data_IF_891931824973
#
_entry.id   IF_891931824973
#
_cell.length_a   1.000
_cell.length_b   1.000
_cell.length_c   1.000
_cell.angle_alpha   90.00
_cell.angle_beta   90.00
_cell.angle_gamma   90.00
#
_symmetry.space_group_name_H-M   'P 1'
#
loop_
_entity.id
_entity.type
_entity.pdbx_description
1 polymer ?
#
# COMPACT_ATOMS: atom_id res chain seq x y z
N UNK A 1 9.54 26.88 -1.22
CA UNK A 1 10.23 28.26 -0.92
C UNK A 1 10.35 28.79 -1.87
N UNK A 2 11.09 28.97 -2.92
CA UNK A 2 11.62 30.63 -3.60
C UNK A 2 10.02 30.62 -4.90
N UNK A 3 9.64 29.55 -4.53
CA UNK A 3 8.16 30.28 -6.04
C UNK A 3 6.71 31.00 -5.68
N UNK A 4 6.92 30.84 -3.83
CA UNK A 4 5.32 31.07 -3.10
C UNK A 4 6.23 32.50 -1.70
N UNK A 5 7.58 32.04 -2.09
CA UNK A 5 8.02 33.58 -0.56
C UNK A 5 7.44 33.27 0.50
N UNK A 6 7.29 31.94 0.96
CA UNK A 6 6.46 31.31 2.13
C UNK A 6 7.91 30.68 2.92
N UNK A 7 8.15 30.68 4.43
CA UNK A 7 8.76 29.52 4.76
C UNK A 7 8.27 27.96 4.63
N UNK A 8 8.96 27.17 4.60
CA UNK A 8 8.59 26.02 4.49
C UNK A 8 9.27 25.07 5.50
N UNK A 9 8.63 24.39 6.36
CA UNK A 9 8.98 23.79 7.31
C UNK A 9 8.54 22.32 7.10
N UNK A 10 9.85 21.57 7.59
CA UNK A 10 10.27 20.19 7.72
C UNK A 10 10.56 19.97 9.00
N UNK A 11 9.64 18.58 9.00
CA UNK A 11 9.10 18.75 10.84
C UNK A 11 8.85 16.63 10.60
N UNK A 12 9.58 16.59 11.40
CA UNK A 12 9.18 14.95 12.02
C UNK A 12 7.76 14.44 12.80
N UNK A 13 6.51 13.67 12.44
CA UNK A 13 5.48 13.78 13.05
C UNK A 13 5.58 12.05 13.53
N UNK A 14 6.67 11.78 14.42
CA UNK A 14 6.80 10.29 15.06
C UNK A 14 5.27 9.53 15.41
N UNK A 15 5.20 8.41 15.89
CA UNK A 15 4.32 8.25 16.33
C UNK A 15 4.53 7.85 17.96
N UNK A 16 5.96 7.28 18.09
CA UNK A 16 6.43 7.05 19.46
C UNK A 16 6.80 8.71 20.18
N UNK A 17 6.85 9.48 19.24
CA UNK A 17 7.15 10.92 19.99
C UNK A 17 6.04 11.41 20.98
N UNK A 18 6.48 11.62 22.61
CA UNK A 18 5.34 12.07 22.95
C UNK A 18 5.09 13.66 23.05
N UNK A 19 5.93 14.32 22.57
CA UNK A 19 6.13 16.05 22.21
C UNK A 19 6.58 16.17 20.87
N UNK A 20 5.54 15.56 19.99
CA UNK A 20 5.88 15.99 18.70
C UNK A 20 5.94 17.49 18.04
N UNK A 21 6.73 18.12 17.22
CA UNK A 21 6.60 19.10 16.46
C UNK A 21 5.83 19.53 15.98
N UNK A 22 4.87 18.79 15.86
CA UNK A 22 3.48 19.06 15.40
C UNK A 22 2.38 18.73 16.17
N UNK A 23 1.38 19.67 15.80
CA UNK A 23 0.10 19.20 16.66
C UNK A 23 -1.10 19.91 15.63
N UNK A 24 -2.28 18.93 16.33
CA UNK A 24 -3.42 20.06 15.71
C UNK A 24 -4.35 20.71 16.84
N UNK A 25 -4.92 21.79 16.65
CA UNK A 25 -5.24 22.69 17.25
C UNK A 25 -6.45 23.41 16.79
N UNK A 26 -7.45 23.27 17.00
CA UNK A 26 -8.97 23.89 16.26
C UNK A 26 -8.99 23.05 15.17
N UNK A 27 -8.27 22.25 14.33
CA UNK A 27 -8.41 21.41 13.22
C UNK A 27 -7.12 21.80 12.33
N UNK A 28 -6.54 22.54 12.74
CA UNK A 28 -5.71 23.40 11.94
C UNK A 28 -4.10 22.85 12.56
N UNK A 29 -3.31 21.77 11.46
CA UNK A 29 -1.99 21.76 11.79
C UNK A 29 -1.15 22.76 12.02
N UNK A 30 -0.33 22.60 12.98
CA UNK A 30 0.66 23.76 13.93
C UNK A 30 1.55 22.87 13.83
N UNK A 31 3.34 23.46 13.74
CA UNK A 31 4.31 23.69 13.68
C UNK A 31 5.05 24.05 14.90
N UNK A 32 6.15 23.73 15.34
CA UNK A 32 6.53 23.99 16.31
C UNK A 32 8.42 24.26 15.76
N UNK A 33 8.43 25.58 15.88
CA UNK A 33 9.72 26.30 15.08
C UNK A 33 10.99 26.46 16.35
N UNK A 34 11.72 26.60 16.07
CA UNK A 34 13.00 26.17 16.83
C UNK A 34 12.85 27.50 17.73
N UNK A 35 12.08 28.38 18.00
CA UNK A 35 12.07 29.38 18.95
C UNK A 35 11.12 28.84 19.86
N UNK A 36 10.60 27.44 19.71
CA UNK A 36 9.51 26.96 20.38
C UNK A 36 8.12 28.06 20.00
N UNK A 37 7.68 28.29 19.10
CA UNK A 37 6.32 29.04 19.09
C UNK A 37 5.90 28.14 17.82
N UNK A 38 3.76 28.01 18.14
CA UNK A 38 3.61 27.27 17.24
C UNK A 38 2.69 28.15 15.96
N UNK A 39 3.20 27.78 14.78
CA UNK A 39 2.86 28.36 13.62
C UNK A 39 1.71 27.53 13.06
N UNK A 40 0.67 27.83 12.32
CA UNK A 40 -0.63 27.53 11.47
C UNK A 40 0.16 27.12 10.29
N UNK A 41 -0.33 26.46 9.76
CA UNK A 41 0.23 25.55 8.38
C UNK A 41 -0.96 26.19 7.94
N UNK A 42 -0.98 26.49 7.09
CA UNK A 42 -1.82 26.71 5.23
C UNK A 42 -2.20 25.57 4.26
N UNK A 43 -0.78 24.56 3.95
CA UNK A 43 -0.95 23.39 3.72
C UNK A 43 0.21 22.92 4.07
N UNK A 44 -0.16 21.38 4.23
CA UNK A 44 1.32 20.68 4.15
C UNK A 44 1.46 19.23 2.97
N UNK A 45 2.45 19.11 2.57
CA UNK A 45 2.83 17.92 2.22
C UNK A 45 3.31 17.22 3.14
N UNK A 46 2.66 16.36 3.10
CA UNK A 46 2.91 14.39 4.05
C UNK A 46 3.67 13.81 3.44
N UNK A 47 4.52 13.27 4.56
CA UNK A 47 4.77 11.43 3.93
C UNK A 47 5.23 11.04 5.53
N UNK A 48 3.42 11.04 6.25
CA UNK A 48 3.80 10.51 7.29
C UNK A 48 3.18 8.86 6.53
N UNK A 49 3.80 8.09 6.72
CA UNK A 49 3.66 6.65 5.88
C UNK A 49 3.12 5.39 6.58
N UNK A 50 3.23 5.73 8.25
CA UNK A 50 2.18 4.16 8.78
C UNK A 50 1.31 5.36 9.85
N UNK A 51 0.12 4.32 9.52
CA UNK A 51 -1.41 4.70 10.17
C UNK A 51 -1.43 6.40 10.33
N UNK A 52 -1.11 7.30 9.13
CA UNK A 52 -1.34 8.73 9.17
C UNK A 52 -2.84 9.18 9.94
N UNK A 53 -3.84 8.24 9.66
CA UNK A 53 -5.05 8.67 10.29
C UNK A 53 -5.12 8.36 11.60
N UNK A 54 -4.21 7.63 12.30
CA UNK A 54 -4.01 8.22 13.90
C UNK A 54 -3.76 8.97 14.47
N UNK A 55 -3.32 10.23 13.34
CA UNK A 55 -2.49 11.46 14.04
C UNK A 55 -3.22 12.47 13.47
N UNK A 56 -3.85 12.56 12.29
CA UNK A 56 -3.97 13.81 11.21
C UNK A 56 -5.23 13.45 11.05
N UNK A 57 -6.48 14.67 12.05
CA UNK A 57 -7.76 14.18 11.92
C UNK A 57 -8.40 13.93 10.07
N UNK A 58 -9.49 13.37 9.99
CA UNK A 58 -10.69 13.33 8.66
C UNK A 58 -10.76 14.90 8.68
N UNK A 59 -10.97 15.76 9.12
CA UNK A 59 -11.74 17.00 8.84
C UNK A 59 -10.55 18.45 9.14
N UNK A 60 -9.42 17.72 8.98
CA UNK A 60 -8.35 19.33 9.33
C UNK A 60 -8.56 20.21 7.89
N UNK A 61 -8.10 21.48 8.46
CA UNK A 61 -8.66 22.93 7.58
C UNK A 61 -7.48 22.75 6.75
N UNK A 62 -6.29 22.24 7.16
CA UNK A 62 -5.16 22.19 6.58
C UNK A 62 -4.93 21.66 5.42
N UNK A 63 -4.85 22.35 4.29
CA UNK A 63 -4.98 21.86 2.69
C UNK A 63 -3.46 20.47 3.02
N UNK A 64 -4.67 19.36 2.55
CA UNK A 64 -3.44 18.06 2.81
C UNK A 64 -2.38 17.78 1.43
N UNK A 65 -2.14 17.93 0.84
CA UNK A 65 -1.22 16.80 -0.71
C UNK A 65 -1.37 15.69 -0.56
N UNK A 66 -2.46 14.71 -0.79
CA UNK A 66 -2.86 13.53 -0.27
C UNK A 66 -3.47 12.88 0.85
N UNK A 67 -4.80 13.55 0.66
CA UNK A 67 -5.32 13.49 2.03
C UNK A 67 -5.85 12.10 2.59
N UNK A 68 -5.89 12.17 3.96
CA UNK A 68 -6.12 11.25 4.34
C UNK A 68 -7.06 10.02 4.17
N UNK A 69 -8.34 10.99 3.47
CA UNK A 69 -9.62 9.94 2.84
C UNK A 69 -9.17 9.30 2.05
N UNK A 70 -8.16 9.98 1.33
CA UNK A 70 -7.64 9.11 0.19
C UNK A 70 -6.81 7.82 0.48
N UNK A 71 -6.12 7.60 1.88
CA UNK A 71 -5.20 6.65 2.29
C UNK A 71 -6.74 5.96 2.84
N UNK A 72 -7.87 6.19 3.28
CA UNK A 72 -8.61 4.93 3.52
C UNK A 72 -8.96 4.81 2.78
N UNK A 73 -9.82 5.32 1.65
CA UNK A 73 -10.09 5.13 0.54
C UNK A 73 -9.57 4.10 -0.31
N UNK A 74 -8.33 3.45 0.11
CA UNK A 74 -7.50 2.38 -0.93
C UNK A 74 -6.12 2.82 -0.98
N UNK A 75 -5.49 3.76 -0.57
CA UNK A 75 -4.17 4.57 -1.34
C UNK A 75 -3.60 3.94 0.21
N UNK A 76 -3.93 3.48 1.28
CA UNK A 76 -2.84 2.85 2.17
C UNK A 76 -4.31 1.57 3.02
N UNK A 77 -5.17 1.40 2.33
CA UNK A 77 -6.32 0.54 3.18
C UNK A 77 -6.80 -0.75 1.51
N UNK A 78 -5.52 -2.27 1.93
CA UNK A 78 -5.87 -3.11 0.78
C UNK A 78 -6.97 -3.59 0.52
N UNK A 79 -7.99 -3.71 1.75
CA UNK A 79 -9.50 -3.62 1.60
C UNK A 79 -10.43 -3.60 1.00
N UNK A 80 -10.14 -2.20 1.19
CA UNK A 80 -11.10 -0.89 0.25
C UNK A 80 -11.13 -0.68 -1.13
N UNK A 81 -9.50 -0.53 -1.23
CA UNK A 81 -8.86 -0.79 -2.66
C UNK A 81 -9.29 -2.15 -3.50
N UNK A 82 -9.46 -3.02 -2.78
CA UNK A 82 -10.15 -4.19 -3.80
C UNK A 82 -10.81 -3.82 -4.24
N UNK A 83 -11.89 -3.34 -2.88
CA UNK A 83 -13.52 -2.62 -3.19
C UNK A 83 -13.87 -1.55 -4.43
N UNK A 84 -12.64 -0.92 -4.80
CA UNK A 84 -12.64 0.38 -5.25
C UNK A 84 -12.25 -0.30 -7.04
N UNK A 85 -11.09 -1.05 -7.09
CA UNK A 85 -10.85 -1.87 -8.30
C UNK A 85 -12.04 -2.31 -8.61
N UNK A 86 -13.02 -3.28 -7.65
CA UNK A 86 -13.99 -4.16 -8.03
C UNK A 86 -15.33 -3.06 -9.25
N UNK A 87 -15.44 -2.00 -8.12
CA UNK A 87 -16.25 -0.79 -9.09
C UNK A 87 -16.30 -0.51 -10.07
N UNK A 88 -14.62 -0.05 -10.10
CA UNK A 88 -14.22 0.83 -11.27
C UNK A 88 -14.43 -0.42 -12.70
N UNK A 89 -13.87 -1.45 -12.42
CA UNK A 89 -14.15 -2.46 -13.27
C UNK A 89 -15.70 -3.09 -14.41
N UNK A 90 -16.49 -2.53 -12.86
CA UNK A 90 -17.81 -2.90 -12.96
C UNK A 90 -18.58 -1.81 -13.84
N UNK A 91 -17.88 -0.42 -13.67
CA UNK A 91 -17.92 1.06 -14.46
C UNK A 91 -17.96 0.89 -16.00
N UNK A 92 -16.59 -0.07 -16.13
CA UNK A 92 -15.17 -0.04 -17.19
C UNK A 92 -16.16 -0.85 -18.22
N UNK A 93 -16.75 -2.01 -17.88
CA UNK A 93 -17.26 -3.07 -17.94
C UNK A 93 -17.67 -3.33 -19.94
N UNK A 94 -17.05 -3.61 -20.53
CA UNK A 94 -17.04 -3.64 -21.67
C UNK A 94 -16.12 -3.00 -22.86
N UNK A 95 -15.11 -2.22 -22.13
CA UNK A 95 -14.59 -1.15 -22.84
C UNK A 95 -13.23 -1.72 -23.23
N UNK A 96 -12.89 -2.72 -22.86
CA UNK A 96 -11.42 -3.37 -22.73
C UNK A 96 -10.52 -2.68 -21.45
N UNK A 97 -10.75 -1.89 -20.80
CA UNK A 97 -9.82 -1.69 -19.72
C UNK A 97 -9.94 -2.19 -17.88
N UNK A 98 -9.68 -2.56 -17.35
CA UNK A 98 -9.39 -2.98 -16.38
C UNK A 98 -8.35 -2.82 -14.76
N UNK A 99 -8.48 -2.54 -14.01
CA UNK A 99 -7.82 -2.37 -12.83
C UNK A 99 -7.30 -4.22 -12.53
N UNK A 100 -6.24 -4.85 -13.05
CA UNK A 100 -6.10 -5.79 -13.09
C UNK A 100 -5.28 -6.04 -11.80
N UNK A 101 -6.18 -7.62 -10.82
CA UNK A 101 -5.65 -8.08 -9.63
C UNK A 101 -5.39 -9.54 -9.65
N UNK A 102 -4.68 -10.20 -8.82
CA UNK A 102 -4.52 -11.36 -8.19
C UNK A 102 -6.17 -11.55 -7.75
N UNK A 103 -6.69 -12.69 -7.55
CA UNK A 103 -8.22 -13.00 -6.46
C UNK A 103 -7.70 -12.84 -4.99
N UNK A 104 -8.45 -11.95 -4.69
CA UNK A 104 -8.31 -11.36 -3.43
C UNK A 104 -9.59 -11.50 -2.51
N UNK A 105 -9.57 -12.26 -1.61
CA UNK A 105 -10.63 -12.31 -0.38
C UNK A 105 -10.53 -11.33 0.35
N UNK A 106 -11.25 -10.09 1.08
CA UNK A 106 -11.76 -9.57 1.82
C UNK A 106 -12.64 -9.87 3.42
N UNK A 107 -11.92 -9.19 4.26
CA UNK A 107 -12.93 -9.11 5.02
C UNK A 107 -12.37 -10.74 6.20
N UNK A 108 -11.62 -11.07 5.77
CA UNK A 108 -10.96 -12.74 6.49
C UNK A 108 -10.74 -12.45 7.85
N UNK A 109 -11.44 -13.20 8.74
CA UNK A 109 -11.13 -13.24 10.33
C UNK A 109 -9.10 -14.39 10.43
N UNK A 110 -9.11 -14.29 11.31
CA UNK A 110 -7.63 -15.19 11.51
C UNK A 110 -8.17 -16.74 11.45
N UNK A 111 -9.54 -17.25 11.51
CA UNK A 111 -9.58 -18.72 11.99
C UNK A 111 -9.91 -19.44 10.76
N UNK A 112 -10.38 -18.01 9.57
CA UNK A 112 -11.21 -18.52 8.16
C UNK A 112 -9.69 -19.11 7.34
N UNK A 113 -8.59 -18.08 7.71
CA UNK A 113 -7.37 -18.36 6.52
C UNK A 113 -6.67 -19.73 6.33
N UNK A 114 -6.73 -20.94 7.45
CA UNK A 114 -5.96 -22.03 7.00
C UNK A 114 -7.05 -22.59 5.95
N UNK A 115 -8.35 -22.66 5.68
CA UNK A 115 -9.40 -22.79 4.57
C UNK A 115 -9.19 -22.25 3.54
N UNK A 116 -8.99 -20.95 3.29
CA UNK A 116 -8.90 -20.51 2.01
C UNK A 116 -7.66 -20.79 1.61
N UNK A 117 -6.38 -21.07 2.53
CA UNK A 117 -5.26 -21.43 2.14
C UNK A 117 -5.19 -23.27 1.07
N UNK A 118 -6.18 -23.69 1.55
CA UNK A 118 -6.46 -24.84 0.95
C UNK A 118 -7.21 -24.60 -0.23
N UNK A 119 -8.34 -23.88 0.04
CA UNK A 119 -9.13 -23.40 -1.47
C UNK A 119 -7.98 -23.20 -2.73
N UNK A 120 -6.89 -22.04 -2.38
CA UNK A 120 -6.45 -21.62 -2.83
C UNK A 120 -5.06 -22.98 -3.71
N UNK A 121 -5.23 -24.00 -3.49
CA UNK A 121 -4.38 -24.96 -3.74
C UNK A 121 -2.93 -25.20 -2.60
N UNK A 122 -3.06 -24.58 -1.75
CA UNK A 122 -2.19 -24.74 -0.58
C UNK A 122 -0.84 -23.37 -0.65
N UNK A 123 -1.24 -22.33 -1.63
CA UNK A 123 -0.25 -21.33 -1.51
C UNK A 123 -0.89 -20.05 -1.54
N UNK A 124 -1.08 -18.63 -0.65
CA UNK A 124 -1.66 -17.70 -0.57
C UNK A 124 -0.98 -16.75 -0.32
N UNK A 125 -1.19 -15.69 -0.23
CA UNK A 125 -0.24 -14.47 0.20
C UNK A 125 -1.21 -13.72 1.39
N UNK A 126 -1.08 -13.72 2.61
CA UNK A 126 -1.82 -13.21 3.69
C UNK A 126 -1.51 -11.96 3.92
N UNK A 127 -2.58 -10.88 4.20
CA UNK A 127 -1.74 -9.18 4.13
C UNK A 127 -2.31 -8.95 5.65
N UNK A 128 -1.85 -7.56 6.45
CA UNK A 128 -2.45 -6.83 7.37
C UNK A 128 -3.04 -5.63 6.07
N UNK A 129 -4.19 -5.91 6.18
CA UNK A 129 -5.11 -4.91 5.17
C UNK A 129 -4.19 -3.13 5.01
N UNK A 130 -4.07 -2.48 6.52
CA UNK A 130 -3.30 -1.59 6.89
C UNK A 130 -2.15 -1.07 6.89
N UNK A 131 -1.38 -2.11 7.02
CA UNK A 131 0.19 -1.95 6.81
C UNK A 131 1.09 -1.98 5.86
N UNK A 132 2.39 -0.96 5.92
CA UNK A 132 2.67 -0.68 5.10
C UNK A 132 4.28 -0.93 4.57
N UNK A 133 4.45 -0.68 3.28
CA UNK A 133 6.01 -0.72 3.50
C UNK A 133 6.63 -2.28 3.62
N UNK A 134 5.75 -3.25 2.86
CA UNK A 134 5.78 -4.48 2.85
C UNK A 134 6.12 -5.14 4.48
N UNK A 135 5.52 -4.25 5.51
CA UNK A 135 5.10 -5.07 7.17
C UNK A 135 3.65 -6.10 6.60
N UNK A 136 3.47 -6.75 7.64
CA UNK A 136 2.25 -7.26 7.88
C UNK A 136 1.73 -8.12 5.90
N UNK A 137 3.03 -8.75 5.51
CA UNK A 137 2.69 -9.40 4.02
C UNK A 137 3.44 -10.86 4.71
N UNK A 138 2.41 -11.80 4.27
CA UNK A 138 3.02 -13.28 4.78
C UNK A 138 2.75 -13.68 3.50
N UNK A 139 3.61 -14.65 3.13
CA UNK A 139 3.87 -15.65 2.17
C UNK A 139 3.48 -17.03 2.69
N UNK A 140 2.35 -17.68 2.19
CA UNK A 140 2.32 -18.96 2.87
C UNK A 140 2.47 -20.27 1.51
N UNK A 141 2.97 -20.91 2.23
CA UNK A 141 3.71 -21.87 0.95
C UNK A 141 4.17 -23.15 1.14
N UNK A 142 4.09 -23.69 2.94
CA UNK A 142 3.77 -24.14 3.32
C UNK A 142 2.89 -24.88 4.53
N UNK A 143 2.99 -25.66 5.08
CA UNK A 143 2.25 -25.77 6.47
C UNK A 143 2.88 -25.32 7.65
N UNK A 144 4.35 -25.19 7.55
CA UNK A 144 5.00 -24.87 8.96
C UNK A 144 4.93 -22.82 8.67
N UNK A 145 4.81 -22.48 7.67
CA UNK A 145 4.74 -21.17 7.29
C UNK A 145 2.84 -20.60 7.70
N UNK A 146 2.06 -21.60 7.46
CA UNK A 146 0.83 -21.05 7.73
C UNK A 146 1.05 -21.47 9.16
N UNK A 147 1.53 -22.25 9.96
CA UNK A 147 1.34 -22.42 11.81
C UNK A 147 2.26 -21.72 12.18
N UNK A 148 3.18 -21.29 11.61
CA UNK A 148 3.67 -19.75 12.37
C UNK A 148 2.82 -18.55 11.96
N UNK A 149 2.21 -18.50 10.85
CA UNK A 149 1.34 -17.26 10.88
C UNK A 149 -0.08 -17.16 12.11
N UNK A 150 -0.44 -18.56 11.89
CA UNK A 150 -1.27 -18.94 13.17
C UNK A 150 -1.38 -18.54 14.39
N UNK A 151 0.25 -19.12 15.03
CA UNK A 151 0.39 -18.96 16.35
C UNK A 151 0.79 -17.37 16.37
N UNK A 152 1.11 -16.77 15.37
CA UNK A 152 1.44 -14.95 15.70
C UNK A 152 0.37 -13.86 15.95
N UNK A 153 0.23 -12.95 17.03
CA UNK A 153 -0.38 -12.19 17.37
C UNK A 153 -0.31 -11.00 16.35
N UNK A 154 -1.49 -10.32 16.00
CA UNK A 154 -1.35 -9.04 15.29
C UNK A 154 -2.49 -8.08 15.77
N UNK A 155 -1.89 -6.88 15.18
CA UNK A 155 -2.87 -5.52 15.57
C UNK A 155 -4.13 -4.96 15.16
N UNK A 156 -4.90 -5.70 14.19
CA UNK A 156 -5.62 -5.97 13.67
C UNK A 156 -6.39 -7.04 13.22
N UNK A 157 -7.61 -7.68 12.81
CA UNK A 157 -8.66 -8.43 13.62
C UNK A 157 -9.14 -8.81 12.04
N UNK A 158 -8.79 -7.91 11.49
CA UNK A 158 -9.35 -8.20 9.77
C UNK A 158 -8.00 -8.89 8.92
N UNK A 159 -7.68 -9.45 8.17
CA UNK A 159 -7.21 -9.70 6.97
C UNK A 159 -7.52 -9.69 5.29
N UNK A 160 -6.96 -9.67 4.52
CA UNK A 160 -6.80 -9.70 2.98
C UNK A 160 -6.19 -11.04 2.66
N UNK A 161 -6.66 -12.48 2.17
CA UNK A 161 -5.98 -13.93 1.17
C UNK A 161 -5.63 -12.84 0.08
N UNK A 162 -4.77 -13.42 -0.62
CA UNK A 162 -4.73 -13.27 -2.36
C UNK A 162 -4.15 -14.49 -2.56
N UNK A 163 -4.44 -14.57 -3.78
CA UNK A 163 -3.48 -15.38 -4.62
C UNK A 163 -2.17 -15.49 -4.53
N UNK A 164 -1.42 -16.31 -4.30
CA UNK A 164 0.24 -15.77 -4.40
C UNK A 164 0.51 -15.88 -6.01
N UNK A 165 1.51 -15.18 -6.42
CA UNK A 165 1.52 -15.28 -7.52
C UNK A 165 3.44 -15.78 -7.51
N UNK A 166 3.87 -16.93 -7.86
CA UNK A 166 4.81 -17.80 -7.91
C UNK A 166 5.27 -18.06 -9.30
N UNK A 167 6.58 -18.91 -9.44
CA UNK A 167 6.25 -19.67 -10.81
C UNK A 167 4.94 -20.04 -11.15
N UNK A 168 5.89 -20.93 -12.42
CA UNK A 168 4.32 -21.75 -12.85
C UNK A 168 3.86 -22.99 -12.15
N UNK A 169 5.11 -23.36 -11.55
CA UNK A 169 4.69 -24.99 -10.41
C UNK A 169 4.48 -24.89 -9.13
N UNK A 170 4.38 -23.68 -8.76
CA UNK A 170 3.77 -23.18 -7.20
C UNK A 170 2.94 -21.89 -6.79
N UNK A 171 2.36 -21.21 -8.37
CA UNK A 171 1.41 -20.78 -8.01
C UNK A 171 0.39 -21.14 -7.58
N UNK A 172 -0.48 -19.72 -7.05
CA UNK A 172 -2.19 -20.60 -6.31
C UNK A 172 -3.08 -20.94 -7.33
N UNK A 173 -4.03 -21.94 -7.08
CA UNK A 173 -5.35 -21.89 -8.19
C UNK A 173 -6.36 -21.04 -8.27
N UNK A 174 -6.37 -20.49 -9.07
CA UNK A 174 -7.98 -19.37 -9.00
C UNK A 174 -9.11 -19.51 -9.87
N UNK A 175 -10.09 -19.01 -9.86
CA UNK A 175 -10.83 -19.21 -10.39
C UNK A 175 -10.67 -18.88 -12.02
N UNK A 176 -10.25 -17.70 -12.08
CA UNK A 176 -9.89 -16.87 -13.40
C UNK A 176 -8.44 -17.15 -13.92
N UNK A 177 -8.49 -18.28 -13.48
CA UNK A 177 -6.37 -18.77 -14.18
C UNK A 177 -5.61 -18.56 -13.05
N UNK A 178 -4.31 -19.13 -13.63
CA UNK A 178 -3.11 -18.98 -12.51
C UNK A 178 -2.31 -17.67 -13.24
N UNK A 179 -1.90 -16.45 -12.81
CA UNK A 179 -0.87 -15.90 -12.74
C UNK A 179 0.26 -16.18 -12.53
N UNK A 180 1.84 -16.31 -12.84
CA UNK A 180 2.55 -16.47 -12.41
C UNK A 180 3.90 -15.40 -13.16
N UNK A 181 5.14 -15.28 -12.44
CA UNK A 181 6.10 -14.59 -12.43
C UNK A 181 6.97 -15.06 -13.95
N UNK A 182 6.57 -14.04 -14.88
CA UNK A 182 7.81 -14.29 -15.48
C UNK A 182 9.44 -13.55 -15.22
N UNK A 183 9.14 -12.58 -14.48
CA UNK A 183 10.59 -12.31 -13.30
C UNK A 183 11.55 -11.43 -14.32
N UNK A 184 12.38 -10.98 -14.01
CA UNK A 184 13.53 -10.28 -14.54
C UNK A 184 14.18 -11.16 -15.97
N UNK A 185 15.39 -10.82 -16.44
CA UNK A 185 16.49 -11.47 -17.22
C UNK A 185 17.47 -12.35 -16.57
N UNK A 186 17.02 -13.66 -16.97
CA UNK A 186 18.24 -14.38 -16.37
C UNK A 186 19.56 -13.56 -15.98
N UNK A 187 20.51 -13.73 -14.93
CA UNK A 187 21.56 -13.32 -14.91
C UNK A 187 22.65 -14.20 -15.49
N UNK A 188 24.08 -14.16 -15.40
CA UNK A 188 25.10 -15.20 -15.91
C UNK A 188 25.21 -16.63 -15.27
N UNK A 189 23.92 -17.07 -14.12
CA UNK A 189 24.22 -18.18 -13.40
C UNK A 189 22.70 -18.54 -13.60
N UNK A 190 22.18 -17.88 -14.90
CA UNK A 190 20.89 -18.48 -15.13
C UNK A 190 19.68 -18.46 -14.05
N UNK A 191 20.20 -17.62 -13.53
CA UNK A 191 19.08 -17.35 -12.07
C UNK A 191 17.97 -16.10 -12.61
N UNK A 192 16.58 -16.26 -12.27
CA UNK A 192 15.36 -15.49 -13.06
C UNK A 192 15.04 -14.75 -11.05
N UNK A 193 15.40 -13.77 -11.14
CA UNK A 193 14.41 -12.66 -10.03
C UNK A 193 13.72 -11.96 -10.10
N UNK A 194 12.86 -12.09 -9.01
CA UNK A 194 11.27 -11.71 -8.69
C UNK A 194 11.75 -10.18 -9.10
N UNK A 195 10.93 -9.19 -9.95
CA UNK A 195 11.01 -7.93 -9.58
C UNK A 195 9.29 -7.09 -9.43
N UNK A 196 9.19 -6.28 -9.17
CA UNK A 196 8.49 -4.82 -9.05
C UNK A 196 8.64 -4.00 -9.62
N UNK A 197 7.78 -3.10 -10.80
CA UNK A 197 7.74 -1.98 -10.91
C UNK A 197 6.98 -1.51 -10.62
N UNK A 198 7.73 0.09 -10.43
CA UNK A 198 6.67 1.00 -9.54
C UNK A 198 6.41 2.15 -10.57
N UNK A 199 5.40 2.56 -10.64
CA UNK A 199 5.06 4.01 -11.42
C UNK A 199 4.45 4.63 -10.74
N UNK A 200 5.21 6.33 -10.86
CA UNK A 200 4.28 7.39 -10.21
C UNK A 200 4.19 8.17 -11.39
N UNK A 201 2.58 9.30 -10.74
CA UNK A 201 1.90 9.60 -11.56
C UNK A 201 1.63 10.95 -10.98
N UNK A 202 1.59 11.95 -11.50
CA UNK A 202 0.41 12.85 -11.22
C UNK A 202 -0.65 13.12 -12.03
N UNK A 203 -1.36 14.45 -11.06
CA UNK A 203 -2.83 14.66 -12.30
C UNK A 203 -2.75 16.15 -12.56
N UNK A 204 -2.90 16.86 -13.66
CA UNK A 204 -2.58 18.14 -13.73
C UNK A 204 -3.55 18.77 -14.88
N UNK A 205 -3.90 20.10 -15.01
CA UNK A 205 -5.19 20.66 -15.98
C UNK A 205 -5.21 19.57 -17.29
N UNK A 206 -4.20 19.48 -17.94
CA UNK A 206 -4.21 18.50 -19.03
C UNK A 206 -4.35 16.68 -18.72
N UNK A 207 -4.57 16.57 -17.65
CA UNK A 207 -4.85 15.05 -17.70
C UNK A 207 -3.31 14.66 -16.39
N UNK A 208 -3.52 13.19 -16.69
CA UNK A 208 -2.48 12.35 -16.22
C UNK A 208 -1.02 12.65 -16.53
N UNK A 209 0.35 12.75 -15.89
CA UNK A 209 1.35 12.83 -16.67
C UNK A 209 2.49 11.43 -15.53
N UNK A 210 3.56 10.93 -16.16
CA UNK A 210 4.38 10.19 -15.23
C UNK A 210 5.27 11.22 -14.76
N UNK A 211 5.88 10.76 -13.59
CA UNK A 211 6.47 11.61 -12.52
C UNK A 211 8.06 10.67 -12.28
N UNK A 212 7.99 9.20 -12.45
CA UNK A 212 8.66 8.55 -12.20
C UNK A 212 8.77 6.84 -12.22
N UNK A 213 9.62 6.38 -12.35
CA UNK A 213 9.74 4.61 -12.53
C UNK A 213 10.58 4.22 -12.49
N UNK A 214 10.88 3.10 -11.18
CA UNK A 214 11.80 2.48 -10.68
C UNK A 214 11.72 0.87 -10.16
N UNK A 215 12.48 -0.02 -10.52
CA UNK A 215 12.04 -1.38 -10.64
C UNK A 215 12.61 -1.75 -8.87
N UNK A 216 12.06 -2.45 -7.95
CA UNK A 216 12.32 -3.67 -6.90
C UNK A 216 12.80 -4.82 -7.03
N UNK A 217 14.10 -5.88 -6.89
CA UNK A 217 14.10 -6.86 -6.88
C UNK A 217 13.95 -7.21 -5.76
N UNK A 218 13.58 -9.14 -5.17
CA UNK A 218 13.86 -9.63 -4.42
C UNK A 218 15.27 -9.96 -4.00
N UNK A 219 15.37 -10.39 -2.76
CA UNK A 219 16.24 -11.23 -2.29
C UNK A 219 17.06 -12.17 -2.96
N UNK A 220 16.50 -13.05 -3.22
CA UNK A 220 16.65 -14.23 -3.72
C UNK A 220 16.35 -14.89 -5.13
N UNK A 221 16.69 -15.61 -5.67
CA UNK A 221 16.48 -16.25 -7.04
C UNK A 221 15.15 -16.93 -6.87
N UNK A 222 13.95 -16.78 -7.59
CA UNK A 222 12.97 -17.55 -7.83
C UNK A 222 13.63 -18.92 -7.93
N UNK A 223 12.69 -19.89 -7.19
CA UNK A 223 13.34 -21.05 -7.32
C UNK A 223 12.06 -22.38 -8.08
N UNK A 224 12.67 -23.50 -8.75
CA UNK A 224 11.96 -23.99 -9.80
C UNK A 224 10.41 -24.90 -8.83
N UNK A 225 11.18 -25.31 -7.82
CA UNK A 225 10.49 -26.43 -6.87
C UNK A 225 11.06 -25.51 -4.98
N UNK A 226 10.03 -25.54 -4.74
CA UNK A 226 10.06 -25.38 -2.97
C UNK A 226 10.26 -26.64 -2.30
N UNK A 227 11.76 -26.42 -1.98
CA UNK A 227 12.44 -27.56 -0.82
C UNK A 227 12.75 -27.15 0.22
N UNK A 228 11.80 -25.55 0.60
CA UNK A 228 12.30 -25.19 2.27
C UNK A 228 14.00 -24.74 2.50
N UNK A 229 14.77 -24.72 1.61
CA UNK A 229 16.28 -24.54 1.38
C UNK A 229 16.00 -22.96 1.42
N UNK A 230 15.17 -21.93 0.80
CA UNK A 230 15.01 -20.58 0.85
C UNK A 230 13.67 -19.91 1.12
N UNK A 231 13.47 -19.01 2.19
CA UNK A 231 12.09 -19.07 1.99
C UNK A 231 11.99 -18.07 0.95
N UNK A 232 10.09 -18.05 1.24
CA UNK A 232 9.54 -17.59 -0.47
C UNK A 232 8.90 -16.38 -0.36
N UNK A 233 9.20 -15.73 0.93
CA UNK A 233 9.28 -14.09 1.11
C UNK A 233 10.91 -13.33 0.46
N UNK A 234 12.07 -14.13 0.52
CA UNK A 234 13.25 -13.78 -0.01
C UNK A 234 12.79 -13.66 -1.11
N UNK A 235 12.14 -14.91 -1.94
CA UNK A 235 11.81 -14.81 -3.66
C UNK A 235 10.87 -14.25 -3.95
N UNK A 236 9.88 -13.88 -3.29
CA UNK A 236 8.71 -12.60 -3.69
C UNK A 236 8.58 -11.53 -3.43
N UNK A 237 9.54 -10.94 -1.91
CA UNK A 237 9.36 -10.28 -1.35
C UNK A 237 9.88 -8.89 -2.05
N UNK A 238 9.81 -7.96 -2.39
CA UNK A 238 10.82 -7.09 -3.63
C UNK A 238 11.04 -5.41 -2.49
N UNK A 239 10.07 -5.60 -1.45
CA UNK A 239 10.19 -4.30 -0.11
C UNK A 239 11.86 -3.98 0.15
N UNK A 240 12.09 -2.98 -0.02
CA UNK A 240 13.50 -2.31 0.38
C UNK A 240 13.64 -2.15 1.90
N UNK A 241 12.68 -1.28 2.44
CA UNK A 241 12.56 -1.31 4.03
C UNK A 241 13.06 -2.49 4.86
N UNK A 242 14.05 -2.24 5.60
CA UNK A 242 14.19 -2.81 6.73
C UNK A 242 13.97 -2.64 8.52
N UNK A 243 13.09 -2.89 8.89
CA UNK A 243 12.67 -2.67 9.98
C UNK A 243 14.03 -2.07 11.15
N UNK A 244 14.21 -1.57 11.64
CA UNK A 244 15.72 -1.41 13.12
C UNK A 244 14.72 -1.47 14.22
N UNK A 245 13.35 -0.65 14.52
CA UNK A 245 13.06 -0.69 15.61
C UNK A 245 11.40 0.38 15.27
N UNK A 246 10.85 0.96 16.67
CA UNK A 246 10.21 1.93 16.66
C UNK A 246 10.49 2.71 15.73
N UNK A 247 9.69 3.27 15.21
CA UNK A 247 10.16 4.22 13.99
C UNK A 247 11.10 4.55 13.44
N UNK A 248 11.80 3.24 13.60
CA UNK A 248 13.65 3.47 12.99
C UNK A 248 13.23 2.00 11.62
N UNK A 249 13.95 2.92 10.77
CA UNK A 249 13.73 1.73 9.61
C UNK A 249 15.32 2.08 8.74
N UNK A 250 15.57 1.36 7.47
CA UNK A 250 17.16 1.19 7.08
C UNK A 250 16.50 0.70 5.30
N UNK A 251 17.21 1.04 4.67
CA UNK A 251 16.98 0.57 3.12
C UNK A 251 17.66 -0.76 2.11
N UNK A 252 17.87 -1.36 1.78
CA UNK A 252 18.12 -1.86 1.26
C UNK A 252 18.19 -1.75 -0.65
N UNK A 253 18.87 -0.71 -0.25
CA UNK A 253 19.70 0.15 -1.72
C UNK A 253 20.07 -0.42 -3.04
N UNK A 254 20.72 -1.32 -2.79
CA UNK A 254 21.30 -2.82 -4.36
C UNK A 254 20.23 -3.55 -4.39
N UNK A 255 18.38 -3.64 -4.11
CA UNK A 255 18.19 -3.83 -4.98
C UNK A 255 17.11 -3.01 -5.40
N UNK A 256 17.66 -1.51 -5.52
CA UNK A 256 16.76 -1.06 -6.26
C UNK A 256 17.08 -0.61 -7.82
N UNK A 257 16.47 -0.78 -8.89
CA UNK A 257 16.36 -0.88 -9.57
C UNK A 257 16.26 0.32 -10.73
N UNK A 258 17.06 1.71 -10.59
CA UNK A 258 16.58 3.14 -11.31
C UNK A 258 16.37 2.98 -12.95
N UNK A 259 15.98 3.67 -13.52
CA UNK A 259 15.59 3.76 -14.72
C UNK A 259 17.11 4.10 -15.68
N UNK A 260 18.26 3.98 -15.53
CA UNK A 260 19.16 4.32 -16.44
C UNK A 260 19.80 2.79 -17.34
N UNK A 261 20.48 2.95 -18.55
CA UNK A 261 20.71 2.54 -19.13
C UNK A 261 21.48 1.05 -19.35
N UNK A 262 21.55 0.69 -17.96
CA UNK A 262 22.49 -0.67 -17.55
C UNK A 262 21.38 -1.37 -16.57
N UNK A 263 21.06 -1.17 -15.60
CA UNK A 263 20.31 -2.10 -14.35
C UNK A 263 18.39 -1.78 -14.78
N UNK A 264 18.03 -0.85 -15.37
CA UNK A 264 16.55 -0.89 -15.59
C UNK A 264 16.54 -2.23 -17.13
N UNK A 265 17.34 -2.26 -18.25
CA UNK A 265 17.23 -3.04 -19.34
C UNK A 265 17.15 -4.42 -18.50
N UNK A 266 17.70 -4.89 -17.44
CA UNK A 266 17.44 -6.62 -16.59
C UNK A 266 16.14 -6.63 -16.14
N UNK A 267 15.26 -5.91 -15.87
CA UNK A 267 13.75 -5.99 -15.66
C UNK A 267 12.90 -6.78 -16.99
N UNK A 268 13.49 -6.96 -18.26
CA UNK A 268 13.18 -7.45 -18.99
C UNK A 268 11.75 -7.12 -19.50
N UNK A 269 11.49 -5.45 -19.59
CA UNK A 269 10.17 -5.12 -19.88
C UNK A 269 10.76 -4.00 -21.48
N UNK A 270 9.36 -4.46 -21.80
CA UNK A 270 9.28 -3.78 -23.28
C UNK A 270 8.64 -2.43 -23.04
N UNK A 271 8.51 -1.50 -24.21
CA UNK A 271 7.78 -0.22 -23.78
C UNK A 271 6.49 -0.46 -23.84
N UNK A 272 5.68 -1.57 -24.56
CA UNK A 272 3.97 -1.90 -24.02
C UNK A 272 4.07 -2.26 -22.95
N UNK A 273 4.89 -3.03 -22.10
CA UNK A 273 4.71 -2.80 -20.39
C UNK A 273 5.14 -1.85 -19.28
N UNK A 274 5.46 -1.25 -20.32
CA UNK A 274 5.39 0.00 -19.39
C UNK A 274 4.31 1.44 -19.96
N UNK A 275 3.32 1.06 -21.04
CA UNK A 275 2.65 1.66 -21.01
C UNK A 275 1.37 0.78 -20.51
N UNK A 276 1.45 -0.28 -20.34
CA UNK A 276 0.15 -0.99 -19.58
C UNK A 276 0.36 -0.56 -18.19
N UNK A 277 2.00 -0.63 -17.60
CA UNK A 277 2.19 -0.38 -16.60
C UNK A 277 1.57 1.15 -15.99
N UNK A 278 1.22 2.24 -16.62
CA UNK A 278 0.99 3.39 -17.15
C UNK A 278 -0.61 3.20 -16.72
N UNK A 279 -1.20 2.81 -17.86
CA UNK A 279 -2.61 2.48 -18.04
C UNK A 279 -3.12 2.19 -16.49
N UNK A 280 -1.82 1.09 -15.90
CA UNK A 280 -3.01 0.31 -14.99
C UNK A 280 -2.43 1.26 -13.43
N UNK A 281 -1.77 1.85 -13.25
CA UNK A 281 -1.60 3.08 -12.29
C UNK A 281 -2.26 3.77 -12.69
N UNK A 282 -2.74 4.61 -13.64
CA UNK A 282 -3.91 5.56 -13.62
C UNK A 282 -5.08 5.25 -13.17
N UNK A 283 -5.52 3.87 -13.92
CA UNK A 283 -6.93 3.21 -13.82
C UNK A 283 -6.76 3.07 -11.76
N UNK A 284 -5.55 2.70 -11.02
CA UNK A 284 -5.50 2.35 -9.77
C UNK A 284 -5.87 3.74 -8.75
N UNK A 285 -5.18 4.78 -9.49
CA UNK A 285 -5.07 6.09 -9.15
C UNK A 285 -7.11 7.02 -9.26
N UNK A 286 -7.85 6.08 -10.24
CA UNK A 286 -8.58 6.70 -10.61
C UNK A 286 -10.27 6.13 -9.63
N UNK A 287 -9.51 5.01 -9.36
CA UNK A 287 -10.16 4.14 -8.72
C UNK A 287 -10.69 4.48 -7.33
N UNK A 288 -9.38 4.61 -6.68
CA UNK A 288 -9.39 5.65 -5.30
C UNK A 288 -9.75 6.36 -4.84
N UNK A 289 -9.58 7.52 -6.42
CA UNK A 289 -10.42 8.68 -6.48
C UNK A 289 -11.65 8.74 -6.65
N UNK A 290 -12.26 7.79 -7.03
CA UNK A 290 -13.82 8.24 -6.87
C UNK A 290 -14.34 7.52 -5.89
N UNK A 291 -13.56 6.22 -5.39
CA UNK A 291 -13.58 5.76 -3.78
C UNK A 291 -13.98 6.72 -2.60
N UNK A 292 -12.89 7.44 -2.38
CA UNK A 292 -12.74 8.90 -1.71
C UNK A 292 -14.07 9.83 -1.89
N UNK A 293 -14.35 9.82 -3.45
CA UNK A 293 -15.42 11.37 -3.74
C UNK A 293 -16.63 10.10 -2.96
N UNK A 294 -17.19 8.86 -3.09
CA UNK A 294 -18.02 8.26 -2.81
C UNK A 294 -18.41 8.30 -1.01
N UNK A 295 -16.99 8.32 -0.65
CA UNK A 295 -16.76 8.44 0.88
C UNK A 295 -16.95 9.70 1.38
N UNK A 296 -17.22 10.84 0.51
CA UNK A 296 -17.06 12.08 1.10
C UNK A 296 -18.27 13.05 1.05
N UNK A 297 -18.52 13.57 1.54
CA UNK A 297 -20.29 14.27 1.36
C UNK A 297 -19.63 15.67 0.86
N UNK A 298 -20.64 16.00 -0.67
CA UNK A 298 -21.02 17.36 -0.84
C UNK A 298 -20.37 18.85 -0.15
N UNK A 299 -20.36 18.70 1.28
CA UNK A 299 -19.59 19.50 2.02
C UNK A 299 -18.33 19.24 2.53
N UNK A 300 -17.78 17.66 1.85
CA UNK A 300 -16.80 17.38 2.25
C UNK A 300 -16.22 16.79 3.76
N UNK A 301 -17.23 16.31 4.33
CA UNK A 301 -17.06 15.48 5.15
C UNK A 301 -16.98 14.21 5.13
N UNK A 302 -15.96 12.89 5.59
CA UNK A 302 -16.25 11.93 5.52
C UNK A 302 -17.30 11.08 5.84
N UNK A 303 -17.69 10.24 5.05
CA UNK A 303 -18.60 9.11 5.56
C UNK A 303 -18.53 8.33 6.68
N UNK A 304 -18.25 8.65 7.86
CA UNK A 304 -18.00 7.63 8.63
C UNK A 304 -18.71 6.05 8.82
N UNK A 305 -20.00 6.00 9.08
CA UNK A 305 -20.92 5.29 9.10
C UNK A 305 -21.04 4.41 7.72
N UNK A 306 -20.82 5.27 6.65
CA UNK A 306 -20.70 4.36 5.44
C UNK A 306 -19.32 3.18 5.13
N UNK A 307 -18.39 4.33 5.59
CA UNK A 307 -16.97 3.52 5.59
C UNK A 307 -17.11 2.20 6.64
N UNK A 308 -17.25 2.54 7.73
CA UNK A 308 -17.49 1.34 8.96
C UNK A 308 -18.18 0.17 8.50
N UNK A 309 -19.10 0.74 7.65
CA UNK A 309 -19.51 -0.72 6.61
C UNK A 309 -18.90 -1.34 5.78
N UNK A 310 -18.35 -0.42 5.36
CA UNK A 310 -17.02 -1.28 3.88
C UNK A 310 -15.82 -1.82 4.65
N UNK A 311 -15.47 -1.62 5.81
CA UNK A 311 -14.30 -1.88 6.94
C UNK A 311 -14.60 -2.09 8.41
N UNK A 312 -14.95 -3.26 8.56
CA UNK A 312 -15.34 -3.24 10.14
C UNK A 312 -14.62 -3.37 11.53
N UNK A 313 -13.42 -3.50 10.83
CA UNK A 313 -12.50 -3.67 11.93
C UNK A 313 -12.31 -2.61 13.65
N UNK A 314 -12.48 -3.10 14.24
CA UNK A 314 -12.55 -2.24 15.41
C UNK A 314 -11.44 -1.35 15.67
N UNK A 315 -10.17 -1.75 15.58
CA UNK A 315 -9.14 -1.01 16.14
C UNK A 315 -8.48 -0.07 15.29
N UNK A 316 -9.00 -0.17 13.59
CA UNK A 316 -9.06 0.74 12.98
C UNK A 316 -9.83 2.09 13.40
N UNK A 317 -11.32 1.45 13.62
CA UNK A 317 -12.18 2.38 14.11
C UNK A 317 -11.65 3.35 15.03
N UNK A 318 -11.23 2.65 16.60
CA UNK A 318 -10.57 2.89 17.30
C UNK A 318 -9.23 4.56 16.76
N UNK A 319 -8.74 3.68 16.64
CA UNK A 319 -7.19 4.73 15.50
C UNK A 319 -8.09 5.62 15.08
N UNK A 320 -8.61 6.01 14.27
CA UNK A 320 -9.75 6.43 13.47
C UNK A 320 -10.15 8.15 14.01
N UNK A 321 -11.02 7.52 15.25
CA UNK A 321 -11.65 8.38 16.12
C UNK A 321 -10.73 9.13 17.03
N UNK A 322 -10.01 8.71 17.79
CA UNK A 322 -8.58 8.93 18.75
C UNK A 322 -7.92 9.97 18.05
N UNK A 323 -7.86 10.24 16.16
CA UNK A 323 -7.42 11.50 16.02
C UNK A 323 -8.51 12.14 15.48
N UNK A 324 -9.86 11.67 15.22
CA UNK A 324 -10.76 12.28 14.90
C UNK A 324 -11.84 12.54 15.32
N UNK A 325 -12.40 13.03 16.75
CA UNK A 325 -12.82 13.21 17.84
C UNK A 325 -14.42 13.18 17.14
N UNK A 326 -15.50 12.98 17.63
CA UNK A 326 -16.81 12.72 16.73
C UNK A 326 -17.33 14.80 17.62
N UNK A 327 -18.25 15.51 16.79
CA UNK A 327 -18.62 16.43 16.73
C UNK A 327 -19.51 16.85 17.93
N UNK A 328 -19.46 15.40 18.70
CA UNK A 328 -20.57 15.32 20.13
C UNK A 328 -19.44 15.25 21.47
N UNK A 329 -18.25 15.23 21.15
CA UNK A 329 -17.09 15.10 22.02
C UNK A 329 -16.20 16.05 21.95
N UNK A 330 -16.50 17.41 21.35
CA UNK A 330 -15.96 18.78 20.63
C UNK A 330 -16.59 19.96 21.56
#
# INVERSE_FOLDING_TARGET
AEHNKEDVYLTPFLSSDPDPPVRVRERTLEVRDSSGNWLAVRAAFRYVTQKPWARIPLDCKTLLVNPIQACLAGGRNKAVAAMAYELLNSELAGTGLEVRTPETIRDVSKGEIPMLVRKMGGHAVVKIPYSNAGQGVFTITTEGELDAFMAGTYGYDRFIVQSLIGNYLWSSQGARGRFYHVGMLPNKNNQIYVADLRMMVAAGEDGFMPLAVYGRRARSALLDRLDGSVSSWDMLGTNLSIAKGTDAWDSDTARLVLMDRRDFNTLGLSLDDLLKGYVQTVLGVVAIDKMARNLTTQKGRFRMKLYQKLNDDPKLMDEIWQATPNDSER
#
